data_IF_944509314164
#
_entry.id   IF_944509314164
#
_cell.length_a   1.000
_cell.length_b   1.000
_cell.length_c   1.000
_cell.angle_alpha   90.00
_cell.angle_beta   90.00
_cell.angle_gamma   90.00
#
_symmetry.space_group_name_H-M   'P 1'
#
loop_
_entity.id
_entity.type
_entity.pdbx_description
1 polymer ?
#
# COMPACT_ATOMS: atom_id res chain seq x y z
N UNK A 1 -1.66 7.88 2.08
CA UNK A 1 -2.27 9.03 1.52
C UNK A 1 -2.99 8.99 3.30
N UNK A 2 -2.80 10.95 3.70
CA UNK A 2 -2.95 11.22 4.89
C UNK A 2 -4.35 11.24 5.19
N UNK A 3 -4.68 11.03 6.73
CA UNK A 3 -6.21 11.50 7.36
C UNK A 3 -6.55 13.14 6.64
N UNK A 4 -5.84 13.83 6.69
CA UNK A 4 -6.16 15.47 6.11
C UNK A 4 -6.18 15.21 4.71
N UNK A 5 -5.43 14.23 3.60
CA UNK A 5 -5.84 14.57 2.10
C UNK A 5 -7.22 13.57 2.02
N UNK A 6 -8.16 12.88 2.65
CA UNK A 6 -8.96 12.76 3.35
C UNK A 6 -10.15 13.14 3.47
N UNK A 7 -10.16 14.02 4.61
CA UNK A 7 -10.95 15.30 4.31
C UNK A 7 -11.07 16.24 3.79
N UNK A 8 -9.55 16.62 3.23
CA UNK A 8 -10.02 17.62 1.98
C UNK A 8 -10.65 17.31 0.51
N UNK A 9 -10.02 15.87 0.11
CA UNK A 9 -9.95 15.44 -1.24
C UNK A 9 -11.71 14.72 -1.61
N UNK A 10 -12.01 13.68 0.03
CA UNK A 10 -12.78 12.37 -0.33
C UNK A 10 -14.73 12.67 0.18
N UNK A 11 -14.37 13.76 1.18
CA UNK A 11 -15.20 14.54 1.63
C UNK A 11 -16.08 15.76 0.92
N UNK A 12 -15.69 16.46 -0.42
CA UNK A 12 -15.79 17.59 -1.44
C UNK A 12 -16.59 17.17 -2.40
N UNK A 13 -17.93 16.69 -2.13
CA UNK A 13 -18.67 16.13 -3.96
C UNK A 13 -18.64 16.93 -5.36
N UNK A 14 -17.68 18.47 -4.73
CA UNK A 14 -17.58 19.20 -6.08
C UNK A 14 -16.62 18.95 -6.90
N UNK A 15 -15.42 18.08 -6.08
CA UNK A 15 -14.23 17.40 -6.73
C UNK A 15 -14.20 16.04 -7.58
N UNK A 16 -16.05 15.78 -7.26
CA UNK A 16 -16.09 14.53 -8.30
C UNK A 16 -16.62 14.70 -9.75
N UNK A 17 -16.35 13.97 -10.69
CA UNK A 17 -17.55 14.32 -11.69
C UNK A 17 -18.47 14.19 -11.61
N UNK A 18 -19.67 14.42 -12.33
CA UNK A 18 -21.20 14.31 -12.13
C UNK A 18 -21.87 13.26 -11.94
N UNK A 19 -21.40 12.61 -12.91
CA UNK A 19 -21.54 10.98 -13.12
C UNK A 19 -21.46 10.39 -12.23
N UNK A 20 -20.57 10.74 -10.80
CA UNK A 20 -19.92 9.50 -10.01
C UNK A 20 -20.68 10.10 -8.77
N UNK A 21 -21.11 11.54 -8.58
CA UNK A 21 -21.53 12.17 -7.59
C UNK A 21 -22.99 11.35 -6.74
N UNK A 22 -23.91 10.64 -7.46
CA UNK A 22 -24.51 9.57 -7.17
C UNK A 22 -23.93 8.55 -6.13
N UNK A 23 -23.42 8.06 -6.78
CA UNK A 23 -22.43 6.81 -6.08
C UNK A 23 -21.40 7.08 -4.93
N UNK A 24 -20.85 8.42 -4.70
CA UNK A 24 -20.21 9.00 -4.03
C UNK A 24 -21.24 9.24 -2.62
N UNK A 25 -22.02 9.85 -2.79
CA UNK A 25 -23.98 10.26 -1.87
C UNK A 25 -23.90 8.67 -1.40
N UNK A 26 -24.04 8.04 -1.86
CA UNK A 26 -24.09 6.76 -1.62
C UNK A 26 -23.16 6.07 -0.41
N UNK A 27 -22.21 5.84 -0.65
CA UNK A 27 -20.77 5.51 -0.14
C UNK A 27 -20.35 5.78 1.28
N UNK A 28 -20.47 7.57 0.87
CA UNK A 28 -20.53 8.74 2.50
C UNK A 28 -21.80 8.13 2.81
N UNK A 29 -22.98 7.68 2.80
CA UNK A 29 -24.26 7.61 3.48
C UNK A 29 -23.99 6.40 4.10
N UNK A 30 -23.78 5.39 3.58
CA UNK A 30 -23.49 3.94 4.71
C UNK A 30 -22.13 4.14 5.24
N UNK A 31 -21.41 4.72 5.18
CA UNK A 31 -20.22 4.86 6.25
C UNK A 31 -20.89 6.11 7.12
N UNK A 32 -21.90 6.85 7.41
CA UNK A 32 -21.95 7.77 8.31
C UNK A 32 -23.20 6.68 8.91
N UNK A 33 -23.62 6.34 8.45
CA UNK A 33 -25.12 5.30 8.89
C UNK A 33 -24.53 4.40 9.49
N UNK A 34 -23.60 3.61 9.45
CA UNK A 34 -22.80 2.89 10.36
C UNK A 34 -22.13 3.51 11.58
N UNK A 35 -21.23 4.64 11.11
CA UNK A 35 -20.98 5.41 12.44
C UNK A 35 -22.03 5.97 13.42
N UNK A 36 -23.12 6.87 12.81
CA UNK A 36 -24.34 6.50 13.76
C UNK A 36 -24.85 5.80 14.27
N UNK A 37 -25.22 4.22 14.09
CA UNK A 37 -25.64 3.17 14.45
C UNK A 37 -24.52 2.30 15.26
N UNK A 38 -23.62 1.62 14.32
CA UNK A 38 -22.85 0.90 14.59
C UNK A 38 -22.14 1.27 15.67
N UNK A 39 -21.54 2.52 16.35
CA UNK A 39 -20.56 2.48 16.95
C UNK A 39 -21.04 3.16 18.72
N UNK A 40 -22.71 3.35 18.17
CA UNK A 40 -23.22 3.47 19.65
C UNK A 40 -24.05 1.99 19.89
N UNK A 41 -24.25 1.62 18.91
CA UNK A 41 -24.60 -0.24 19.33
C UNK A 41 -23.07 -0.68 20.14
N UNK A 42 -21.95 -0.77 19.84
CA UNK A 42 -20.89 -1.25 20.02
C UNK A 42 -20.78 -0.62 21.52
N UNK A 43 -20.43 0.65 21.99
CA UNK A 43 -20.50 0.77 23.18
C UNK A 43 -21.36 0.49 23.58
N UNK A 44 -22.67 0.51 23.59
CA UNK A 44 -24.09 0.29 24.53
C UNK A 44 -23.96 -0.98 25.02
N UNK A 45 -23.36 -2.04 24.19
CA UNK A 45 -22.95 -3.27 24.10
C UNK A 45 -21.69 -3.92 25.09
N UNK A 46 -20.87 -3.14 24.79
CA UNK A 46 -19.07 -3.43 24.98
C UNK A 46 -18.60 -2.31 25.92
N UNK A 47 -19.29 -1.34 25.92
CA UNK A 47 -18.57 -0.27 26.62
C UNK A 47 -17.16 0.64 25.65
N UNK A 48 -17.04 1.54 26.18
CA UNK A 48 -16.11 1.96 25.25
C UNK A 48 -14.74 1.16 24.94
N UNK A 49 -13.91 0.28 25.33
CA UNK A 49 -13.07 -0.40 25.69
C UNK A 49 -13.53 -1.46 24.45
N UNK A 50 -14.78 -2.27 24.43
CA UNK A 50 -15.15 -2.97 23.54
C UNK A 50 -14.99 -2.27 21.83
N UNK A 51 -15.44 -0.63 21.97
CA UNK A 51 -15.39 0.06 20.77
C UNK A 51 -13.95 0.16 20.05
N UNK A 52 -13.13 0.08 21.48
CA UNK A 52 -11.43 0.05 20.89
C UNK A 52 -10.93 -1.42 20.30
N UNK A 53 -11.52 -2.45 21.19
CA UNK A 53 -10.97 -3.83 20.81
C UNK A 53 -11.50 -4.10 19.50
N UNK A 54 -12.83 -3.97 19.08
CA UNK A 54 -13.74 -4.83 18.44
C UNK A 54 -13.81 -3.67 16.95
N UNK A 55 -13.78 -2.36 17.09
CA UNK A 55 -13.63 -1.58 15.85
C UNK A 55 -11.90 -0.75 15.68
N UNK A 56 -11.74 -0.37 16.41
CA UNK A 56 -10.35 0.58 16.26
C UNK A 56 -9.25 -0.01 16.26
N UNK A 57 -8.96 -1.30 17.10
CA UNK A 57 -7.41 -2.04 16.45
C UNK A 57 -7.48 -2.74 15.47
N UNK A 58 -8.85 -3.32 15.54
CA UNK A 58 -8.60 -4.07 13.80
C UNK A 58 -9.23 -3.55 12.50
N UNK A 59 -9.75 -2.42 12.36
CA UNK A 59 -9.94 -0.70 11.79
C UNK A 59 -8.03 -0.57 11.50
N UNK A 60 -6.76 -0.27 12.71
CA UNK A 60 -5.97 0.14 12.64
C UNK A 60 -5.04 -1.13 11.82
N UNK A 61 -5.06 -2.38 12.31
CA UNK A 61 -4.58 -3.82 11.93
C UNK A 61 -4.94 -3.77 10.04
N UNK A 62 -5.77 -3.83 9.94
CA UNK A 62 -6.30 -3.30 8.44
C UNK A 62 -5.45 -2.44 7.60
N UNK A 63 -5.93 -1.45 8.16
CA UNK A 63 -4.86 -0.26 7.20
C UNK A 63 -3.71 -0.29 7.53
N UNK A 64 -2.84 -0.34 8.20
CA UNK A 64 -1.19 -1.01 8.58
C UNK A 64 -1.04 -2.17 7.58
N UNK A 65 -1.68 -3.00 7.46
CA UNK A 65 -1.21 -3.75 6.31
C UNK A 65 -1.97 -3.51 5.01
N UNK A 66 -2.51 -3.09 4.56
CA UNK A 66 -3.20 -2.33 3.37
C UNK A 66 -1.68 -1.12 2.67
N UNK A 67 -1.72 -0.33 3.37
CA UNK A 67 -0.44 0.92 3.80
C UNK A 67 0.69 0.07 3.46
N UNK A 68 1.06 -0.83 3.87
CA UNK A 68 2.16 -1.80 3.75
C UNK A 68 2.41 -2.60 3.18
N UNK A 69 1.58 -3.27 2.38
CA UNK A 69 1.27 -4.01 0.70
C UNK A 69 1.20 -2.78 -0.11
N UNK A 70 0.86 -1.65 -0.07
CA UNK A 70 0.95 -0.64 -1.48
C UNK A 70 1.80 0.13 -1.08
N UNK A 71 2.58 0.48 -0.29
CA UNK A 71 3.22 0.67 -0.47
C UNK A 71 5.09 -0.10 -0.93
N UNK A 72 4.89 -1.38 -0.58
CA UNK A 72 6.19 -2.58 -0.74
C UNK A 72 5.62 -2.33 -2.30
N UNK A 73 4.69 -2.83 -2.73
CA UNK A 73 4.52 -3.25 -4.57
C UNK A 73 4.73 -1.87 -5.10
N UNK A 74 5.04 -0.72 -5.04
CA UNK A 74 5.08 0.78 -5.41
C UNK A 74 6.77 1.21 -5.18
N UNK A 75 6.81 0.89 -4.12
CA UNK A 75 8.18 1.96 -3.43
C UNK A 75 9.15 0.84 -2.94
N UNK A 76 9.54 -0.51 -3.64
CA UNK A 76 10.38 -1.65 -3.12
C UNK A 76 11.42 -0.94 -3.99
N UNK A 77 12.98 -0.80 -3.17
CA UNK A 77 14.12 -0.07 -3.49
C UNK A 77 14.86 -0.50 -4.89
N UNK A 78 14.23 -2.00 -5.16
CA UNK A 78 14.74 -2.56 -6.76
C UNK A 78 13.51 -2.39 -7.39
N UNK A 79 12.51 -1.44 -7.36
CA UNK A 79 11.05 -1.70 -8.97
C UNK A 79 12.31 -0.39 -9.74
N UNK A 80 12.54 -0.92 -10.86
CA UNK A 80 12.85 0.40 -11.47
C UNK A 80 11.85 1.05 -12.77
N UNK A 81 12.67 2.36 -12.69
CA UNK A 81 11.53 2.81 -13.32
C UNK A 81 12.72 3.75 -14.57
N UNK A 82 11.82 3.51 -15.77
CA UNK A 82 12.75 3.81 -17.23
C UNK A 82 12.22 4.81 -17.62
N UNK A 83 12.88 5.93 -18.26
CA UNK A 83 12.74 6.70 -19.47
C UNK A 83 11.51 6.41 -20.57
N UNK A 84 10.45 7.55 -20.67
CA UNK A 84 9.95 6.81 -21.73
C UNK A 84 10.27 6.67 -22.80
N UNK A 85 11.70 6.66 -23.30
CA UNK A 85 12.30 6.08 -24.80
C UNK A 85 12.33 4.79 -24.82
N UNK A 86 12.74 4.02 -23.27
CA UNK A 86 13.10 3.00 -22.70
C UNK A 86 11.90 2.02 -22.23
N UNK A 87 10.96 3.00 -22.40
CA UNK A 87 9.26 2.10 -21.56
C UNK A 87 9.41 1.12 -22.51
N UNK A 88 8.69 -0.26 -21.76
CA UNK A 88 7.98 -1.79 -22.78
C UNK A 88 6.82 -1.88 -21.31
N UNK A 89 5.48 -1.79 -22.17
CA UNK A 89 4.19 -2.13 -21.48
C UNK A 89 4.67 -3.70 -20.97
N UNK A 90 5.07 -5.00 -21.79
CA UNK A 90 5.24 -6.07 -20.61
C UNK A 90 6.16 -6.10 -19.73
N UNK A 91 7.19 -5.75 -19.94
CA UNK A 91 8.26 -5.35 -18.68
C UNK A 91 7.67 -4.80 -17.66
N UNK A 92 7.38 -3.20 -17.95
CA UNK A 92 6.59 -2.40 -16.96
C UNK A 92 5.64 -3.35 -16.20
N UNK A 93 4.64 -4.41 -16.45
CA UNK A 93 3.92 -5.07 -15.96
C UNK A 93 4.17 -5.77 -15.15
N UNK A 94 5.21 -7.03 -15.45
CA UNK A 94 6.43 -8.04 -14.95
C UNK A 94 7.15 -7.42 -13.85
N UNK A 95 7.95 -6.15 -14.20
CA UNK A 95 8.85 -5.63 -12.91
C UNK A 95 8.38 -4.43 -12.52
N UNK A 96 7.16 -3.63 -12.60
CA UNK A 96 6.69 -2.33 -12.15
C UNK A 96 6.45 -2.51 -10.98
N UNK A 97 6.30 -3.62 -10.06
CA UNK A 97 5.55 -3.92 -9.05
C UNK A 97 6.72 -5.60 -8.61
N UNK A 98 6.35 -5.71 -7.01
CA UNK A 98 6.94 -6.88 -6.16
C UNK A 98 5.59 -7.68 -5.85
N UNK A 99 6.16 -8.73 -6.25
CA UNK A 99 5.69 -10.04 -5.18
C UNK A 99 6.46 -10.03 -3.43
N UNK A 100 5.98 -9.70 -2.68
CA UNK A 100 6.21 -9.68 -1.30
C UNK A 100 5.89 -10.75 -0.87
N UNK A 101 6.74 -11.60 0.17
CA UNK A 101 5.99 -12.42 1.22
C UNK A 101 5.78 -12.10 2.14
N UNK A 102 4.47 -12.60 2.79
CA UNK A 102 4.18 -12.19 4.83
C UNK A 102 3.85 -13.66 5.29
N UNK A 103 3.70 -13.44 6.46
CA UNK A 103 3.52 -14.81 7.20
C UNK A 103 1.87 -14.96 6.69
N UNK A 104 1.81 -16.12 6.37
CA UNK A 104 0.34 -17.07 5.79
C UNK A 104 -0.47 -16.51 6.26
N UNK A 105 -1.13 -16.13 7.54
CA UNK A 105 -2.02 -15.32 7.97
C UNK A 105 -2.79 -14.12 7.81
N UNK A 106 -1.58 -13.09 7.19
CA UNK A 106 -1.71 -12.27 7.01
C UNK A 106 -2.22 -12.21 5.70
N UNK A 107 -1.62 -12.77 4.68
CA UNK A 107 -1.90 -13.04 3.37
C UNK A 107 -3.40 -13.70 3.20
N UNK A 108 -4.02 -14.37 3.99
CA UNK A 108 -5.37 -14.96 3.72
C UNK A 108 -5.88 -13.85 4.68
N UNK A 109 -5.55 -12.85 5.02
CA UNK A 109 -6.50 -12.05 5.79
C UNK A 109 -6.91 -10.92 5.05
N UNK A 110 -5.79 -10.47 4.15
CA UNK A 110 -5.81 -9.35 2.96
C UNK A 110 -5.93 -10.01 1.40
N UNK A 111 -6.34 -11.52 1.18
CA UNK A 111 -7.03 -12.14 0.24
C UNK A 111 -5.84 -12.12 -0.82
N UNK A 112 -4.58 -12.84 -0.72
CA UNK A 112 -3.15 -12.91 -0.94
C UNK A 112 -2.93 -11.52 -2.18
N UNK A 113 -3.25 -10.59 -1.69
CA UNK A 113 -3.01 -9.09 -2.06
C UNK A 113 -1.48 -8.89 -2.17
N UNK A 114 -0.78 -9.34 -1.99
CA UNK A 114 0.89 -9.74 -1.95
C UNK A 114 1.39 -9.93 -2.97
N UNK A 115 0.66 -11.35 -3.81
CA UNK A 115 0.84 -11.61 -5.01
C UNK A 115 0.56 -10.48 -6.15
N UNK A 116 0.64 -9.76 -6.17
CA UNK A 116 0.29 -8.20 -6.98
C UNK A 116 1.25 -8.91 -8.48
N UNK A 117 2.07 -9.24 -9.11
CA UNK A 117 2.60 -9.34 -10.16
C UNK A 117 1.15 -9.58 -11.32
N UNK A 118 0.51 -11.13 -10.80
CA UNK A 118 -0.66 -11.29 -11.98
C UNK A 118 -1.86 -10.28 -11.81
N UNK A 119 -2.00 -9.57 -10.79
CA UNK A 119 -2.74 -8.87 -10.78
C UNK A 119 -2.59 -7.07 -11.80
N UNK A 120 -1.52 -7.14 -12.13
CA UNK A 120 -0.67 -5.99 -13.23
C UNK A 120 -1.16 -6.55 -14.61
N UNK A 121 -0.58 -7.96 -14.40
CA UNK A 121 -1.01 -8.60 -15.94
C UNK A 121 -2.64 -8.77 -15.85
N UNK A 122 -3.34 -9.28 -15.49
CA UNK A 122 -5.09 -9.27 -15.30
C UNK A 122 -5.95 -9.06 -14.38
N UNK A 123 -6.37 -7.72 -14.04
CA UNK A 123 -7.00 -7.55 -12.65
C UNK A 123 -8.27 -8.13 -12.60
N UNK A 124 -8.56 -9.20 -13.93
CA UNK A 124 -9.91 -9.94 -13.59
C UNK A 124 -9.32 -11.48 -13.03
N UNK A 125 -8.18 -11.57 -12.60
CA UNK A 125 -7.56 -13.11 -11.82
C UNK A 125 -8.09 -12.69 -10.62
N UNK A 126 -8.80 -13.84 -10.00
CA UNK A 126 -9.50 -14.13 -8.71
C UNK A 126 -8.48 -14.22 -7.68
N UNK A 127 -8.50 -13.69 -6.80
CA UNK A 127 -7.45 -13.76 -5.68
C UNK A 127 -6.90 -15.64 -4.84
N UNK A 128 -8.20 -15.62 -4.98
CA UNK A 128 -7.93 -17.63 -4.69
C UNK A 128 -6.57 -18.30 -6.33
N UNK A 129 -6.39 -17.52 -7.40
CA UNK A 129 -5.66 -17.93 -8.58
C UNK A 129 -4.95 -17.54 -8.70
N UNK A 130 -4.12 -16.36 -8.02
CA UNK A 130 -3.19 -15.29 -7.73
C UNK A 130 -1.43 -15.89 -7.62
N UNK A 131 -1.81 -17.29 -6.72
CA UNK A 131 -0.67 -18.00 -6.52
C UNK A 131 -0.02 -18.82 -7.61
N UNK A 132 -1.03 -19.75 -8.33
CA UNK A 132 -1.28 -20.48 -9.23
C UNK A 132 -0.46 -19.54 -10.71
N UNK A 133 -1.28 -18.25 -11.27
CA UNK A 133 -1.01 -17.81 -11.96
C UNK A 133 0.78 -17.26 -11.44
N UNK A 134 1.23 -16.73 -10.11
CA UNK A 134 2.38 -16.56 -9.98
C UNK A 134 3.47 -17.29 -10.42
N UNK A 135 3.08 -18.33 -10.35
CA UNK A 135 4.05 -19.75 -10.16
C UNK A 135 4.59 -19.94 -11.94
N UNK A 136 3.39 -20.00 -12.70
CA UNK A 136 2.97 -19.82 -14.15
C UNK A 136 3.96 -18.11 -14.72
N UNK A 137 3.95 -17.18 -14.10
CA UNK A 137 5.03 -16.78 -14.48
C UNK A 137 6.06 -16.56 -14.18
N UNK A 138 6.49 -16.86 -12.97
CA UNK A 138 7.87 -17.32 -12.27
C UNK A 138 8.75 -18.66 -13.25
N UNK A 139 7.74 -19.35 -13.67
CA UNK A 139 7.94 -20.64 -14.55
C UNK A 139 9.13 -19.50 -15.90
N UNK A 140 7.72 -19.16 -16.63
CA UNK A 140 7.96 -18.28 -17.77
C UNK A 140 9.16 -17.49 -17.98
N UNK A 141 8.92 -16.82 -17.33
CA UNK A 141 9.43 -15.20 -17.06
C UNK A 141 10.13 -15.04 -15.56
N UNK A 142 10.38 -15.41 -14.84
CA UNK A 142 11.01 -15.44 -13.79
C UNK A 142 12.23 -14.41 -13.41
N UNK A 143 13.24 -14.56 -14.64
CA UNK A 143 13.81 -13.24 -14.48
C UNK A 143 13.70 -11.71 -14.98
N UNK A 144 13.02 -11.79 -14.78
CA UNK A 144 11.94 -10.54 -15.32
C UNK A 144 10.96 -10.09 -13.68
N UNK A 145 10.78 -10.95 -13.11
CA UNK A 145 10.40 -10.86 -12.06
C UNK A 145 11.11 -10.38 -10.48
N UNK A 146 10.17 -9.50 -9.89
CA UNK A 146 10.78 -8.87 -8.49
C UNK A 146 9.98 -9.71 -7.61
N UNK A 147 10.50 -9.93 -6.33
CA UNK A 147 10.47 -10.74 -5.38
C UNK A 147 10.80 -10.39 -3.95
N UNK A 148 10.26 -9.93 -2.66
CA UNK A 148 10.69 -9.75 -2.19
C UNK A 148 10.58 -11.13 -0.84
N UNK A 149 10.72 -10.47 0.33
CA UNK A 149 9.89 -11.42 1.76
C UNK A 149 10.26 -10.05 3.08
N UNK A 150 8.61 -9.75 3.48
CA UNK A 150 8.36 -8.79 3.92
C UNK A 150 9.52 -8.84 5.54
N UNK A 151 9.96 -8.17 5.68
CA UNK A 151 11.02 -7.99 7.19
C UNK A 151 11.15 -6.55 7.82
N UNK A 152 11.56 -5.85 8.16
CA UNK A 152 11.73 -4.63 9.33
C UNK A 152 12.57 -4.25 8.40
N UNK A 153 13.80 -4.61 8.09
CA UNK A 153 14.85 -3.63 7.15
C UNK A 153 14.13 -3.28 5.85
N UNK A 154 13.43 -4.05 5.21
CA UNK A 154 12.57 -4.03 4.20
C UNK A 154 12.42 -2.58 4.07
N UNK A 155 11.26 -2.60 5.63
CA UNK A 155 10.28 -1.32 5.32
C UNK A 155 11.13 -0.30 5.99
N UNK A 156 12.43 -0.42 6.52
CA UNK A 156 13.36 0.85 7.52
C UNK A 156 13.86 1.45 5.78
N UNK A 157 14.25 0.53 4.51
CA UNK A 157 14.66 0.71 3.47
C UNK A 157 13.42 1.96 2.98
N UNK A 158 13.07 1.51 2.93
CA UNK A 158 11.33 2.03 2.23
C UNK A 158 11.36 3.35 2.91
N UNK A 159 10.92 3.66 3.59
CA UNK A 159 10.63 4.23 4.64
C UNK A 159 11.62 5.67 4.60
N UNK A 160 13.04 5.37 4.42
CA UNK A 160 14.28 6.26 4.74
C UNK A 160 14.77 6.56 3.69
N UNK A 161 15.17 5.68 2.35
CA UNK A 161 15.71 5.97 1.12
C UNK A 161 14.43 5.70 0.06
N UNK A 162 13.91 5.39 0.17
CA UNK A 162 12.97 5.37 -1.34
C UNK A 162 11.65 6.46 -1.18
N UNK A 163 12.72 7.63 -1.80
CA UNK A 163 11.64 8.97 -1.84
C UNK A 163 11.44 9.35 -3.18
N UNK A 164 12.53 9.32 -3.70
CA UNK A 164 12.64 9.82 -5.46
C UNK A 164 13.53 9.34 -6.10
N UNK A 165 12.93 9.36 -7.52
CA UNK A 165 13.64 8.64 -8.71
C UNK A 165 15.24 9.17 -8.77
N UNK A 166 16.08 8.32 -8.44
CA UNK A 166 17.32 8.71 -9.60
C UNK A 166 17.51 8.15 -10.26
N UNK A 167 18.51 8.02 -11.15
CA UNK A 167 18.97 7.32 -12.46
C UNK A 167 19.66 6.34 -12.36
N UNK A 168 21.02 6.00 -11.34
CA UNK A 168 21.77 5.52 -10.96
C UNK A 168 21.40 4.33 -9.89
N UNK A 169 20.76 4.80 -9.13
CA UNK A 169 20.15 4.30 -8.00
C UNK A 169 18.85 3.76 -7.86
N UNK A 170 17.55 3.92 -8.75
CA UNK A 170 16.51 4.08 -8.60
C UNK A 170 15.85 4.66 -7.98
N UNK A 171 16.54 4.86 -6.15
CA UNK A 171 15.50 5.69 -5.36
C UNK A 171 16.81 6.11 -4.74
N UNK A 172 16.53 7.58 -4.47
CA UNK A 172 17.80 8.17 -3.16
C UNK A 172 16.74 8.82 -1.98
N UNK A 173 17.31 9.16 -1.06
CA UNK A 173 16.62 9.90 0.11
C UNK A 173 16.43 11.14 0.21
N UNK A 174 15.10 11.88 0.65
CA UNK A 174 15.12 13.48 0.83
C UNK A 174 15.93 14.32 1.16
N UNK A 175 16.73 13.42 2.45
CA UNK A 175 18.08 14.35 2.70
C UNK A 175 18.87 14.34 1.92
N UNK A 176 19.40 13.77 1.26
CA UNK A 176 20.39 14.14 -0.32
C UNK A 176 20.24 15.07 -1.00
N UNK A 177 18.81 15.36 -1.40
CA UNK A 177 18.29 16.10 -2.15
C UNK A 177 17.88 17.23 -1.76
N UNK A 178 17.15 17.67 -0.76
CA UNK A 178 16.56 19.04 0.38
C UNK A 178 16.97 18.79 1.48
N UNK A 179 18.32 18.11 2.28
CA UNK A 179 18.57 18.59 3.63
C UNK A 179 18.02 19.33 4.81
N UNK A 180 17.47 20.61 3.85
CA UNK A 180 16.98 22.08 4.96
C UNK A 180 15.61 21.37 5.07
N UNK A 181 14.55 20.86 3.91
CA UNK A 181 13.01 20.53 4.05
C UNK A 181 12.91 19.43 4.31
N UNK A 182 13.81 18.67 4.87
CA UNK A 182 14.05 17.39 5.31
C UNK A 182 13.77 16.76 6.58
N UNK A 183 13.18 17.41 7.41
CA UNK A 183 13.19 17.72 8.83
C UNK A 183 12.49 16.36 9.42
N UNK A 184 11.13 15.67 9.28
CA UNK A 184 10.85 14.41 9.35
C UNK A 184 11.63 13.32 9.12
N UNK A 185 12.42 13.04 7.69
CA UNK A 185 13.12 12.29 7.34
C UNK A 185 14.30 11.92 8.60
N UNK A 186 15.17 13.33 8.79
CA UNK A 186 16.51 13.10 9.66
C UNK A 186 15.66 12.80 10.62
N UNK A 187 14.47 12.93 11.68
CA UNK A 187 13.75 12.30 12.80
C UNK A 187 14.30 10.88 12.47
N UNK A 188 13.07 10.50 11.58
CA UNK A 188 13.07 8.95 11.54
C UNK A 188 14.29 8.20 11.18
N UNK A 189 15.13 8.56 10.43
CA UNK A 189 16.72 8.04 10.57
C UNK A 189 17.02 7.62 11.80
N UNK A 190 16.96 8.82 12.36
CA UNK A 190 17.95 9.36 13.78
C UNK A 190 17.27 8.11 14.83
N UNK A 191 15.79 7.85 14.88
CA UNK A 191 14.97 7.13 15.79
C UNK A 191 15.34 5.18 15.46
N UNK A 192 15.75 5.48 13.84
CA UNK A 192 15.69 3.97 13.31
C UNK A 192 16.61 3.42 13.73
N UNK A 193 17.50 2.38 14.53
CA UNK A 193 18.56 1.98 14.38
C UNK A 193 19.00 1.45 12.72
N UNK A 194 20.75 1.16 12.66
CA UNK A 194 21.07 0.65 12.11
C UNK A 194 21.19 -1.04 12.26
N UNK A 195 20.32 -1.65 11.95
CA UNK A 195 20.33 -3.21 12.20
C UNK A 195 20.99 -3.74 10.56
N UNK A 196 21.99 -3.70 10.84
CA UNK A 196 22.92 -4.86 9.77
C UNK A 196 22.56 -6.17 10.14
#
# INVERSE_FOLDING_TARGET
MSIAHWLIWHFDLKKFRPNEVSRVKISLACVFAFMAIGWPLIIYKTGIVGWIKFWLMPWLGYHFWMSTFTMVHHTAPHIPFRPAEEWNMAQAQLNGTVHCDYPRWIEILCHNINVHIPHHISSRIPSYNLREAHNSLQENWGKYLNEATWNWRLMKTILTMCHVYDKEQNYIAFDQLAPEESQPVAFLKRVMPDYA
#
